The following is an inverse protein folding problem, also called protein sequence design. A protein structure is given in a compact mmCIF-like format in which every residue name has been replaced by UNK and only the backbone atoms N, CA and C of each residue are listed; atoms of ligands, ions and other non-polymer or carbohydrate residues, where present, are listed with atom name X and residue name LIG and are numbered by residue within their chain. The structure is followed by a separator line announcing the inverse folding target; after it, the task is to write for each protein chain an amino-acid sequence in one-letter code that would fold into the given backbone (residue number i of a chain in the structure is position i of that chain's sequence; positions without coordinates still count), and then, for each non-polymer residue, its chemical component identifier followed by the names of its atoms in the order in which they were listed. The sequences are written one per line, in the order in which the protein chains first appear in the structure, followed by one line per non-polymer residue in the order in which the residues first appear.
data_IF_054016683091
#
_entry.id   IF_054016683091
#
_cell.length_a   1.000
_cell.length_b   1.000
_cell.length_c   1.000
_cell.angle_alpha   90.00
_cell.angle_beta   90.00
_cell.angle_gamma   90.00
#
_symmetry.space_group_name_H-M   'P 1'
#
loop_
_entity.id
_entity.type
_entity.pdbx_description
1 polymer ?
#
# COMPACT_ATOMS: atom_id res chain seq x y z
N UNK A 1 -6.51 -3.96 22.29
CA UNK A 1 -7.05 -4.23 20.60
C UNK A 1 -6.05 -3.85 20.02
N UNK A 2 -4.77 -4.21 19.08
CA UNK A 2 -4.03 -3.75 18.12
C UNK A 2 -4.84 -3.14 16.82
N UNK A 3 -4.33 -1.79 16.70
CA UNK A 3 -4.82 -1.31 15.14
C UNK A 3 -3.61 -1.32 14.63
N UNK A 4 -3.82 -2.11 13.16
CA UNK A 4 -2.95 -1.85 12.24
C UNK A 4 -2.76 -0.96 10.61
N UNK A 5 -1.64 -0.33 10.24
CA UNK A 5 -1.90 0.07 9.20
C UNK A 5 -0.74 -0.36 8.36
N UNK A 6 -0.42 -0.44 6.85
CA UNK A 6 0.46 -0.42 5.73
C UNK A 6 1.21 1.24 5.65
N UNK A 7 2.36 1.11 6.02
CA UNK A 7 2.59 2.55 5.91
C UNK A 7 3.43 2.22 4.39
N UNK A 8 2.62 3.19 3.35
CA UNK A 8 3.32 2.94 1.82
C UNK A 8 4.55 3.28 1.67
N UNK A 9 5.00 4.21 1.72
CA UNK A 9 6.79 4.40 2.14
C UNK A 9 7.56 2.74 2.61
N UNK A 10 8.48 2.54 2.72
CA UNK A 10 9.10 1.03 2.99
C UNK A 10 8.25 -0.29 2.56
N UNK A 11 7.24 -0.09 1.54
CA UNK A 11 6.96 -0.76 1.00
C UNK A 11 7.19 -1.07 -0.12
N UNK A 12 6.98 -2.21 -0.72
CA UNK A 12 7.47 -2.54 -2.24
C UNK A 12 6.55 -3.27 -3.24
N UNK A 13 5.85 -2.68 -4.53
CA UNK A 13 5.13 -3.14 -5.19
C UNK A 13 6.05 -3.46 -6.71
N UNK A 14 5.32 -5.04 -7.00
CA UNK A 14 5.94 -5.94 -8.11
C UNK A 14 5.52 -5.46 -9.52
N UNK A 15 3.56 -5.58 -9.23
CA UNK A 15 2.80 -5.81 -10.30
C UNK A 15 1.87 -4.67 -10.42
N UNK A 16 1.19 -4.24 -11.34
CA UNK A 16 0.20 -3.30 -11.36
C UNK A 16 -1.15 -3.98 -12.82
N UNK A 17 -1.58 -4.92 -12.46
CA UNK A 17 -2.41 -5.63 -13.90
C UNK A 17 -4.08 -4.91 -13.22
N UNK A 18 -4.62 -4.92 -15.00
CA UNK A 18 -6.35 -4.43 -14.95
C UNK A 18 -6.71 -5.53 -15.54
N UNK A 19 -7.40 -6.01 -14.92
CA UNK A 19 -8.55 -7.53 -15.46
C UNK A 19 -9.88 -6.84 -15.01
N UNK A 20 -10.79 -7.05 -16.41
CA UNK A 20 -12.47 -6.98 -16.15
C UNK A 20 -12.67 -6.04 -15.00
N UNK A 21 -12.16 -4.75 -15.02
CA UNK A 21 -12.21 -3.72 -15.06
C UNK A 21 -11.83 -4.07 -13.11
N UNK A 22 -10.62 -4.82 -13.01
CA UNK A 22 -10.39 -4.49 -11.13
C UNK A 22 -9.12 -4.29 -11.57
N UNK A 23 -8.49 -3.41 -11.03
CA UNK A 23 -7.15 -3.20 -11.07
C UNK A 23 -6.60 -3.95 -9.76
N UNK A 24 -5.58 -5.16 -9.99
CA UNK A 24 -4.54 -5.91 -8.90
C UNK A 24 -3.28 -4.99 -8.75
N UNK A 25 -3.04 -4.84 -7.33
CA UNK A 25 -1.70 -4.40 -7.20
C UNK A 25 -1.14 -5.48 -6.47
N UNK A 26 -0.16 -5.75 -6.85
CA UNK A 26 0.61 -6.84 -5.72
C UNK A 26 1.81 -6.51 -5.21
N UNK A 27 1.56 -6.96 -4.17
CA UNK A 27 3.09 -6.14 -3.32
C UNK A 27 3.77 -7.44 -2.64
N UNK A 28 4.63 -7.49 -3.18
CA UNK A 28 5.55 -8.77 -2.06
C UNK A 28 5.90 -8.59 -1.09
N UNK A 29 6.08 -7.29 -0.59
CA UNK A 29 6.49 -7.03 0.57
C UNK A 29 5.84 -6.04 0.77
N UNK A 30 4.58 -5.50 2.45
CA UNK A 30 4.45 -4.15 2.86
C UNK A 30 5.10 -4.33 4.43
N UNK A 31 4.97 -3.10 4.34
CA UNK A 31 5.30 -2.65 5.82
C UNK A 31 4.26 -2.10 6.27
N UNK A 32 4.16 -3.39 7.84
CA UNK A 32 2.75 -3.31 9.23
C UNK A 32 3.42 -2.54 10.26
N UNK A 33 2.50 -1.32 10.58
CA UNK A 33 3.01 -0.78 11.83
C UNK A 33 1.76 -1.45 12.72
N UNK A 34 1.27 -1.93 14.11
CA UNK A 34 0.94 -2.82 14.95
C UNK A 34 0.62 -1.78 16.13
N UNK A 35 0.01 -1.18 16.50
CA UNK A 35 0.12 -0.86 18.08
C UNK A 35 -1.22 -0.75 18.83
N UNK A 36 -0.99 -0.54 20.45
CA UNK A 36 -2.61 -0.30 20.69
C UNK A 36 -3.02 1.05 20.24
N UNK A 37 -2.26 1.95 20.24
CA UNK A 37 -2.60 3.42 19.87
C UNK A 37 -2.29 3.52 18.25
N UNK A 38 -2.17 4.82 17.56
CA UNK A 38 -2.32 4.67 16.25
C UNK A 38 -1.13 4.40 15.62
N UNK A 39 -0.96 3.59 14.73
CA UNK A 39 -0.05 2.80 13.59
C UNK A 39 0.52 3.88 13.53
N UNK A 40 2.25 3.88 13.60
CA UNK A 40 3.28 4.55 12.97
C UNK A 40 3.19 6.09 13.57
N UNK A 41 2.57 6.10 14.18
CA UNK A 41 2.26 7.67 15.68
C UNK A 41 3.08 7.23 16.92
N UNK A 42 2.24 6.31 17.47
CA UNK A 42 2.53 5.40 18.84
C UNK A 42 3.10 4.76 19.25
N UNK A 43 4.14 4.11 20.08
CA UNK A 43 4.70 3.17 20.15
C UNK A 43 3.77 1.73 19.84
N UNK A 44 4.65 0.77 18.74
CA UNK A 44 4.14 -0.32 18.52
C UNK A 44 5.32 -1.15 17.77
N UNK A 45 4.80 -1.86 17.44
CA UNK A 45 5.88 -3.04 16.25
C UNK A 45 5.92 -3.06 14.53
N UNK A 46 6.85 -3.27 14.08
CA UNK A 46 6.50 -3.12 12.76
C UNK A 46 6.79 -4.46 12.33
N UNK A 47 5.94 -4.94 11.39
CA UNK A 47 6.01 -6.13 10.63
C UNK A 47 6.29 -6.45 9.08
N UNK A 48 6.15 -7.32 8.21
CA UNK A 48 6.26 -7.05 7.02
C UNK A 48 5.60 -8.53 6.74
N UNK A 49 4.80 -8.51 5.32
CA UNK A 49 3.95 -9.36 4.99
C UNK A 49 3.78 -9.06 3.05
N UNK A 50 3.48 -10.14 2.95
CA UNK A 50 3.04 -10.06 1.23
C UNK A 50 1.52 -9.52 1.49
N UNK A 51 1.47 -9.05 0.16
CA UNK A 51 -0.22 -8.42 -0.11
C UNK A 51 -0.81 -8.42 -1.39
N UNK A 52 -1.93 -7.93 -1.29
CA UNK A 52 -2.75 -7.69 -2.89
C UNK A 52 -3.78 -6.67 -2.27
N UNK A 53 -3.67 -5.40 -3.02
CA UNK A 53 -5.02 -4.65 -2.92
C UNK A 53 -5.97 -4.37 -4.55
N UNK A 54 -7.00 -4.96 -4.25
CA UNK A 54 -7.65 -4.86 -5.43
C UNK A 54 -8.83 -3.98 -5.61
N UNK A 55 -8.74 -3.16 -6.76
CA UNK A 55 -9.47 -1.70 -6.99
C UNK A 55 -10.51 -1.69 -7.95
N UNK A 56 -11.75 -2.55 -7.69
CA UNK A 56 -13.23 -2.53 -8.46
C UNK A 56 -13.52 -1.03 -9.64
N UNK A 57 -14.04 -1.29 -10.53
CA UNK A 57 -14.30 -0.32 -11.51
C UNK A 57 -13.02 0.90 -11.50
N UNK A 58 -11.52 0.23 -12.01
CA UNK A 58 -10.33 1.09 -11.34
C UNK A 58 -10.12 1.76 -12.87
N UNK A 59 -9.44 2.99 -12.73
CA UNK A 59 -8.78 4.04 -13.63
C UNK A 59 -7.27 3.97 -13.59
N UNK A 60 -6.49 3.95 -13.97
CA UNK A 60 -5.22 3.92 -13.51
C UNK A 60 -4.47 5.08 -14.61
N UNK A 61 -4.01 5.85 -13.84
CA UNK A 61 -3.04 6.90 -14.29
C UNK A 61 -1.61 7.03 -14.40
N UNK A 62 -0.61 7.08 -14.87
CA UNK A 62 0.57 6.69 -14.75
C UNK A 62 1.40 5.42 -14.85
N UNK A 63 2.65 5.36 -14.65
CA UNK A 63 3.52 4.33 -15.08
C UNK A 63 4.34 4.11 -14.08
N UNK A 64 5.37 3.17 -13.26
CA UNK A 64 6.60 3.08 -13.02
C UNK A 64 7.55 2.74 -14.30
N UNK A 65 8.81 3.41 -14.37
CA UNK A 65 8.97 2.94 -14.98
C UNK A 65 10.43 2.29 -14.74
N UNK A 66 11.12 1.38 -15.77
CA UNK A 66 12.23 0.42 -15.65
C UNK A 66 13.37 0.72 -14.94
N UNK A 67 13.28 2.09 -14.95
CA UNK A 67 14.76 2.92 -13.97
C UNK A 67 14.17 2.70 -12.74
N UNK A 68 13.09 3.01 -12.19
CA UNK A 68 12.47 3.11 -10.63
C UNK A 68 12.39 1.72 -9.98
N UNK A 69 12.76 0.61 -10.60
CA UNK A 69 12.85 -0.47 -10.59
C UNK A 69 13.90 -1.11 -10.33
N UNK A 70 14.83 -0.48 -11.33
CA UNK A 70 16.18 -1.08 -11.02
C UNK A 70 17.13 -0.16 -10.45
N UNK A 71 16.38 1.04 -9.88
CA UNK A 71 17.12 1.49 -9.03
C UNK A 71 17.37 1.14 -7.33
N UNK A 72 16.75 -0.24 -7.04
CA UNK A 72 16.77 -0.99 -6.05
C UNK A 72 17.04 -2.53 -6.42
N UNK A 73 17.83 -2.62 -7.55
CA UNK A 73 18.10 -4.32 -7.64
C UNK A 73 17.21 -4.88 -8.46
N UNK A 74 15.87 -4.41 -9.05
CA UNK A 74 15.39 -5.05 -10.30
C UNK A 74 14.06 -6.02 -9.94
N UNK A 75 14.09 -5.85 -8.09
CA UNK A 75 12.82 -6.98 -7.90
C UNK A 75 11.42 -5.85 -7.72
N UNK A 76 11.77 -5.16 -7.35
CA UNK A 76 10.30 -4.47 -7.52
C UNK A 76 10.71 -2.81 -7.27
N UNK A 77 9.61 -2.14 -7.36
CA UNK A 77 9.31 -0.81 -7.04
C UNK A 77 9.26 -0.13 -5.42
N UNK A 78 9.79 0.40 -4.71
CA UNK A 78 10.13 0.55 -3.41
C UNK A 78 9.66 1.89 -3.80
N UNK A 79 8.42 1.84 -2.88
CA UNK A 79 7.47 3.00 -2.56
C UNK A 79 8.22 4.39 -1.89
N UNK A 80 8.20 5.63 -2.34
CA UNK A 80 8.87 6.83 -1.19
C UNK A 80 7.76 7.39 -0.67
N UNK A 81 6.38 6.91 -1.27
CA UNK A 81 5.60 7.83 -0.53
C UNK A 81 4.04 7.66 -1.55
N UNK A 82 2.66 7.79 -0.88
CA UNK A 82 1.61 7.69 -1.03
C UNK A 82 0.60 8.24 -0.44
N UNK A 83 -0.79 8.00 -0.57
CA UNK A 83 -1.95 8.32 0.16
C UNK A 83 -3.25 7.54 -0.74
N UNK A 84 -4.15 7.10 0.55
CA UNK A 84 -5.31 6.55 0.16
C UNK A 84 -5.98 7.70 0.28
N UNK A 85 -7.40 8.34 -0.93
CA UNK A 85 -8.77 8.72 -0.09
C UNK A 85 -9.68 7.68 -0.40
N UNK A 86 -10.54 7.97 0.45
CA UNK A 86 -11.81 6.94 0.30
C UNK A 86 -12.98 8.04 0.67
N UNK A 87 -13.78 8.23 -0.26
CA UNK A 87 -14.16 9.71 -0.23
C UNK A 87 -13.76 11.00 -0.06
N UNK A 88 -13.86 11.57 1.07
CA UNK A 88 -14.05 12.43 1.57
C UNK A 88 -12.31 12.78 2.36
N UNK A 89 -12.12 11.22 2.83
CA UNK A 89 -10.67 11.10 3.57
C UNK A 89 -9.78 10.85 3.19
N UNK A 90 -8.90 11.05 3.69
CA UNK A 90 -7.57 11.54 3.39
C UNK A 90 -6.59 10.54 4.12
N UNK A 91 -5.52 9.34 4.09
CA UNK A 91 -4.88 8.79 4.56
C UNK A 91 -3.11 9.34 3.83
N UNK A 92 -2.20 9.85 4.58
CA UNK A 92 -1.07 9.87 3.92
C UNK A 92 -0.09 9.13 4.51
N UNK A 93 0.36 8.26 3.18
CA UNK A 93 1.48 7.27 3.54
C UNK A 93 0.68 6.01 4.47
N UNK A 94 0.27 5.78 4.95
CA UNK A 94 -0.97 4.85 5.54
C UNK A 94 -2.58 4.39 5.19
N UNK A 95 -2.50 2.76 4.92
CA UNK A 95 -3.48 2.48 4.50
C UNK A 95 -3.67 1.48 5.93
N UNK A 96 -5.00 1.47 6.26
CA UNK A 96 -6.07 1.20 7.47
C UNK A 96 -6.02 -0.86 7.05
N UNK A 97 -5.68 -1.57 8.09
CA UNK A 97 -5.87 -2.64 8.16
C UNK A 97 -6.68 -2.79 9.07
N UNK A 98 -7.95 -3.61 8.73
CA UNK A 98 -8.61 -4.22 7.32
C UNK A 98 -9.03 -3.11 6.35
N UNK A 99 -8.95 -3.37 4.87
CA UNK A 99 -9.71 -2.68 4.06
C UNK A 99 -10.10 -3.46 3.23
N UNK A 100 -11.47 -3.19 3.45
CA UNK A 100 -12.71 -3.65 2.32
C UNK A 100 -14.20 -2.78 2.50
N UNK A 101 -13.69 -1.64 1.45
CA UNK A 101 -14.63 -0.76 1.58
C UNK A 101 -15.42 -0.08 0.06
N UNK A 102 -16.31 0.33 0.09
CA UNK A 102 -17.09 0.98 -1.18
C UNK A 102 -17.18 2.41 -1.12
N UNK A 103 -16.87 3.03 -2.02
CA UNK A 103 -17.21 4.49 -2.42
C UNK A 103 -15.99 4.88 -3.27
N UNK A 104 -15.79 6.23 -3.33
CA UNK A 104 -15.02 6.77 -3.89
C UNK A 104 -13.15 6.62 -3.78
N UNK A 105 -13.12 5.63 -4.47
CA UNK A 105 -10.96 5.38 -3.72
C UNK A 105 -10.19 5.87 -5.03
N UNK A 106 -9.20 6.55 -4.40
CA UNK A 106 -8.28 7.14 -5.18
C UNK A 106 -6.42 6.90 -4.13
N UNK A 107 -5.92 5.78 -4.85
CA UNK A 107 -4.70 5.30 -4.17
C UNK A 107 -3.66 6.13 -5.39
N UNK A 108 -2.79 6.73 -4.18
CA UNK A 108 -1.52 7.19 -4.71
C UNK A 108 -0.01 6.81 -4.74
N UNK A 109 0.71 6.34 -5.55
CA UNK A 109 1.83 6.07 -4.92
C UNK A 109 2.73 6.33 -5.96
N UNK A 110 4.22 6.33 -5.29
CA UNK A 110 5.32 7.13 -5.63
C UNK A 110 6.50 6.07 -5.61
N UNK A 111 7.17 6.07 -6.41
CA UNK A 111 8.49 5.83 -6.55
C UNK A 111 9.66 5.85 -7.42
N UNK A 112 10.68 6.59 -7.12
CA UNK A 112 11.78 7.27 -8.03
C UNK A 112 10.98 8.48 -8.51
N UNK A 113 10.66 9.29 -8.15
CA UNK A 113 9.78 10.38 -8.99
C UNK A 113 8.72 9.87 -9.96
N UNK A 114 8.69 8.80 -10.18
CA UNK A 114 6.93 8.31 -10.97
C UNK A 114 5.79 8.46 -10.09
N UNK A 115 4.90 8.36 -10.67
CA UNK A 115 3.80 8.84 -9.91
C UNK A 115 2.65 7.61 -10.33
N UNK A 116 2.16 6.92 -10.16
CA UNK A 116 0.69 6.07 -9.94
C UNK A 116 -0.57 6.32 -9.29
N UNK A 117 -1.26 6.63 -10.00
CA UNK A 117 -2.73 6.83 -9.32
C UNK A 117 -3.83 5.97 -9.94
N UNK A 118 -4.20 5.36 -9.22
CA UNK A 118 -5.74 4.09 -9.19
C UNK A 118 -6.68 4.79 -8.51
N UNK A 119 -8.06 4.80 -9.51
CA UNK A 119 -9.43 5.30 -8.98
C UNK A 119 -9.83 4.19 -9.35
N UNK A 120 -10.83 4.01 -8.80
CA UNK A 120 -12.32 3.13 -8.74
C UNK A 120 -13.58 3.69 -7.61
N UNK A 121 -14.19 2.35 -7.42
CA UNK A 121 -15.27 2.36 -6.71
C UNK A 121 -15.33 1.58 -5.37
N UNK A 122 -14.37 0.60 -5.30
CA UNK A 122 -14.25 -0.33 -3.94
C UNK A 122 -12.80 -0.53 -3.82
N UNK A 123 -12.38 -0.88 -3.37
CA UNK A 123 -10.96 -1.41 -2.11
C UNK A 123 -10.96 -2.30 -1.46
N UNK A 124 -10.43 -3.47 -1.67
CA UNK A 124 -10.14 -4.92 -0.43
C UNK A 124 -8.57 -5.05 -0.55
N UNK A 125 -8.06 -5.16 0.80
CA UNK A 125 -6.72 -5.51 1.13
C UNK A 125 -6.77 -7.14 1.09
N UNK A 126 -6.12 -7.80 0.64
CA UNK A 126 -5.79 -9.21 1.14
C UNK A 126 -4.27 -9.71 1.53
N UNK A 127 -4.03 -9.68 2.85
CA UNK A 127 -2.84 -10.32 3.41
C UNK A 127 -2.50 -11.67 2.93
N UNK A 128 -0.94 -12.00 2.59
CA UNK A 128 -1.02 -13.01 2.36
C UNK A 128 0.37 -14.01 2.65
N UNK A 129 0.13 -14.86 3.94
CA UNK A 129 1.35 -16.18 4.48
C UNK A 129 1.08 -15.22 5.98
N UNK A 130 2.43 -15.13 6.40
CA UNK A 130 2.22 -15.07 7.72
C UNK A 130 2.67 -13.73 7.80
N UNK A 131 3.11 -13.08 8.49
CA UNK A 131 3.48 -11.80 8.66
C UNK A 131 5.17 -12.00 9.38
N UNK A 132 6.13 -11.09 9.11
CA UNK A 132 7.41 -11.55 9.82
C UNK A 132 7.59 -10.10 10.48
N UNK A 133 7.62 -10.28 12.21
CA UNK A 133 8.42 -9.03 12.90
C UNK A 133 9.63 -8.68 12.70
N UNK A 134 9.82 -7.32 12.18
CA UNK A 134 10.81 -6.71 12.30
C UNK A 134 11.43 -5.54 13.32
N UNK A 135 10.56 -5.09 14.13
CA UNK A 135 11.28 -3.84 14.56
C UNK A 135 10.32 -3.53 15.89
N UNK A 136 10.65 -3.32 17.10
CA UNK A 136 9.92 -2.13 17.53
C UNK A 136 9.98 -0.96 17.33
N UNK A 137 8.39 -0.38 17.11
CA UNK A 137 8.30 0.84 16.84
C UNK A 137 8.45 2.14 18.50
N UNK A 138 9.22 2.65 18.16
CA UNK A 138 9.16 4.13 18.99
C UNK A 138 9.33 5.17 18.68
N UNK A 139 8.34 6.39 18.96
CA UNK A 139 8.49 7.64 18.46
C UNK A 139 9.45 8.52 18.95
#
# INVERSE_FOLDING_TARGET
MENRAIEIHDSALDQIGLENGVALLHFPQVYIHSSNGRPAVDAGSGWTQEAVIRIGNAQIEGKFSQESREAYGGYAHYLSDGSLRINDSVSDNLIPIPLDVQGEIELTLECWGDVVCVRGNSARLDLIGTAEYVEEFRP
#
